data_IF_503906935889
#
_entry.id   IF_503906935889
#
_cell.length_a   1.000
_cell.length_b   1.000
_cell.length_c   1.000
_cell.angle_alpha   90.00
_cell.angle_beta   90.00
_cell.angle_gamma   90.00
#
_symmetry.space_group_name_H-M   'P 1'
#
loop_
_entity.id
_entity.type
_entity.pdbx_description
1 polymer ?
#
# COMPACT_ATOMS: atom_id res chain seq x y z
N UNK A 1 -25.56 -5.88 25.97
CA UNK A 1 -25.51 -4.46 25.56
C UNK A 1 -24.07 -4.45 25.78
N UNK A 2 -23.29 -4.17 24.95
CA UNK A 2 -21.70 -3.82 25.07
C UNK A 2 -21.27 -2.33 24.98
N UNK A 3 -20.51 -2.71 26.06
CA UNK A 3 -20.31 -1.16 26.13
C UNK A 3 -18.98 -0.60 25.37
N UNK A 4 -18.86 1.21 24.90
CA UNK A 4 -17.89 1.37 24.34
C UNK A 4 -16.33 0.79 24.91
N UNK A 5 -16.12 1.20 26.16
CA UNK A 5 -14.79 0.30 26.57
C UNK A 5 -15.08 -1.41 26.70
N UNK A 6 -15.97 -1.66 26.74
CA UNK A 6 -15.47 -3.27 26.13
C UNK A 6 -15.33 -3.67 24.83
N UNK A 7 -15.96 -2.76 23.98
CA UNK A 7 -15.95 -2.72 22.62
C UNK A 7 -14.45 -2.34 22.07
N UNK A 8 -13.90 -1.67 22.73
CA UNK A 8 -12.38 -0.74 22.43
C UNK A 8 -11.67 -1.48 22.82
N UNK A 9 -11.86 -2.17 24.05
CA UNK A 9 -10.88 -3.39 24.93
C UNK A 9 -9.91 -4.68 23.51
N UNK A 10 -11.60 -5.01 23.16
CA UNK A 10 -10.99 -6.02 21.91
C UNK A 10 -10.64 -5.69 20.67
N UNK A 11 -10.19 -4.28 20.70
CA UNK A 11 -9.49 -3.95 19.38
C UNK A 11 -8.27 -2.60 19.95
N UNK A 12 -7.89 -2.73 21.08
CA UNK A 12 -7.05 -1.96 21.47
C UNK A 12 -5.24 -2.26 21.20
N UNK A 13 -5.36 -3.44 20.41
CA UNK A 13 -3.84 -3.89 20.14
C UNK A 13 -4.01 -3.18 18.73
N UNK A 14 -4.85 -2.98 18.22
CA UNK A 14 -5.08 -2.80 16.58
C UNK A 14 -4.85 -1.15 16.93
N UNK A 15 -5.77 -0.70 17.32
CA UNK A 15 -5.78 0.80 18.04
C UNK A 15 -4.17 1.13 17.96
N UNK A 16 -3.67 0.59 19.06
CA UNK A 16 -2.16 0.98 19.62
C UNK A 16 -0.98 1.01 18.04
N UNK A 17 -1.12 -0.48 17.63
CA UNK A 17 0.00 -0.25 16.62
C UNK A 17 -0.40 0.56 15.13
N UNK A 18 -1.51 1.31 15.41
CA UNK A 18 -1.67 1.80 14.08
C UNK A 18 -1.49 1.31 12.63
N UNK A 19 -2.25 -0.06 12.85
CA UNK A 19 -1.99 -0.75 11.27
C UNK A 19 -3.40 -0.61 10.85
N UNK A 20 -4.51 -1.12 11.42
CA UNK A 20 -5.56 -1.35 11.04
C UNK A 20 -6.72 -0.44 11.32
N UNK A 21 -7.78 0.07 10.44
CA UNK A 21 -8.58 0.61 10.69
C UNK A 21 -9.92 0.15 11.19
N UNK A 22 -10.34 0.73 12.75
CA UNK A 22 -11.17 -0.08 12.91
C UNK A 22 -12.85 0.84 13.11
N UNK A 23 -13.64 0.75 12.72
CA UNK A 23 -14.65 1.02 12.25
C UNK A 23 -15.86 1.20 14.18
N UNK A 24 -16.40 2.12 14.71
CA UNK A 24 -16.83 1.75 15.63
C UNK A 24 -18.45 2.43 15.47
N UNK A 25 -19.88 1.92 16.11
CA UNK A 25 -21.05 2.31 15.50
C UNK A 25 -22.11 1.98 16.95
N UNK A 26 -22.75 2.54 16.49
CA UNK A 26 -24.11 1.92 17.85
C UNK A 26 -25.22 1.27 16.58
N UNK A 27 -25.79 0.14 17.81
CA UNK A 27 -27.14 -0.14 17.06
C UNK A 27 -28.20 -0.48 18.52
N UNK A 28 -28.89 0.41 18.57
CA UNK A 28 -30.04 1.19 19.71
C UNK A 28 -28.47 1.86 20.62
N UNK A 29 -28.67 0.74 21.98
CA UNK A 29 -28.12 1.15 23.46
C UNK A 29 -26.77 0.44 23.21
N UNK A 30 -26.11 -0.70 21.92
CA UNK A 30 -24.79 -1.35 22.02
C UNK A 30 -24.13 -0.54 21.77
N UNK A 31 -22.65 -0.07 22.04
CA UNK A 31 -21.68 -0.35 21.03
C UNK A 31 -21.23 -1.60 19.92
N UNK A 32 -20.58 -1.23 18.79
CA UNK A 32 -20.27 -2.18 18.12
C UNK A 32 -18.84 -1.96 17.03
N UNK A 33 -18.42 -2.83 16.66
CA UNK A 33 -16.70 -2.68 16.33
C UNK A 33 -16.23 -3.50 15.13
N UNK A 34 -15.25 -2.87 14.46
CA UNK A 34 -14.99 -3.95 13.04
C UNK A 34 -14.02 -3.61 12.77
N UNK A 35 -12.89 -4.30 12.33
CA UNK A 35 -11.85 -3.95 12.00
C UNK A 35 -11.70 -4.33 10.50
N UNK A 36 -11.05 -3.18 9.69
CA UNK A 36 -10.78 -3.38 8.17
C UNK A 36 -9.12 -3.04 7.71
N UNK A 37 -8.69 -3.88 7.22
CA UNK A 37 -7.47 -3.58 6.42
C UNK A 37 -7.19 -3.15 5.60
N UNK A 38 -7.25 -2.02 5.78
CA UNK A 38 -6.70 -1.04 4.51
C UNK A 38 -5.11 -0.91 4.32
N UNK A 39 -4.56 -1.68 3.58
CA UNK A 39 -3.27 -1.51 3.14
C UNK A 39 -3.00 -0.10 2.61
N UNK A 40 -1.66 0.82 3.27
CA UNK A 40 -1.40 2.12 3.26
C UNK A 40 -2.18 3.39 1.97
N UNK A 41 -2.74 2.08 0.91
CA UNK A 41 -3.40 3.05 -0.22
C UNK A 41 -4.70 3.25 0.06
N UNK A 42 -4.99 4.87 -0.53
CA UNK A 42 -5.97 5.50 -1.02
C UNK A 42 -6.64 4.53 -1.03
N UNK A 43 -7.38 3.58 -1.44
CA UNK A 43 -8.34 2.10 -2.02
C UNK A 43 -9.15 1.71 -0.89
N UNK A 44 -10.20 2.12 -0.72
CA UNK A 44 -11.01 0.75 -0.19
C UNK A 44 -11.88 -0.56 -1.26
N UNK A 45 -11.09 -1.71 -0.82
CA UNK A 45 -12.08 -2.53 -1.48
C UNK A 45 -13.42 -2.86 -1.51
N UNK A 46 -13.73 -3.23 -2.62
CA UNK A 46 -15.22 -3.91 -2.75
C UNK A 46 -15.89 -4.06 -1.97
N UNK A 47 -15.34 -5.01 -1.30
CA UNK A 47 -16.03 -5.76 0.14
C UNK A 47 -16.17 -4.75 1.48
N UNK A 48 -15.32 -4.27 1.58
CA UNK A 48 -14.93 -3.39 2.82
C UNK A 48 -15.77 -2.31 2.53
N UNK A 49 -15.67 -1.56 1.65
CA UNK A 49 -16.62 -0.29 1.15
C UNK A 49 -18.14 -1.05 1.16
N UNK A 50 -18.70 -1.87 0.68
CA UNK A 50 -20.13 -2.46 0.84
C UNK A 50 -20.31 -2.30 2.20
N UNK A 51 -19.46 -3.26 3.16
CA UNK A 51 -19.58 -3.11 4.14
C UNK A 51 -19.33 -1.70 5.31
N UNK A 52 -18.76 -0.83 5.07
CA UNK A 52 -18.37 0.66 5.54
C UNK A 52 -20.01 0.95 5.26
N UNK A 53 -20.40 0.94 4.16
CA UNK A 53 -21.82 1.49 3.96
C UNK A 53 -22.76 0.81 4.52
N UNK A 54 -23.22 -0.09 4.69
CA UNK A 54 -23.83 -0.65 6.08
C UNK A 54 -23.86 -0.11 7.10
N UNK A 55 -22.68 -0.24 7.64
CA UNK A 55 -22.35 0.27 9.09
C UNK A 55 -22.96 2.04 8.95
N UNK A 56 -22.57 2.46 7.91
CA UNK A 56 -22.94 4.10 7.48
C UNK A 56 -24.64 4.21 7.64
N UNK A 57 -25.30 2.97 7.25
CA UNK A 57 -26.92 3.44 7.12
C UNK A 57 -27.32 2.81 8.71
N UNK A 58 -26.90 1.96 9.41
CA UNK A 58 -26.91 1.37 10.52
C UNK A 58 -27.02 2.77 11.71
N UNK A 59 -25.60 3.63 11.07
CA UNK A 59 -25.47 4.15 12.12
C UNK A 59 -25.02 5.58 11.35
N UNK A 60 -25.00 6.68 10.63
CA UNK A 60 -24.51 7.57 10.04
C UNK A 60 -23.71 8.44 11.20
N UNK A 61 -23.49 8.25 12.22
CA UNK A 61 -22.38 8.66 13.20
C UNK A 61 -21.25 7.89 13.70
N UNK A 62 -21.07 6.99 12.67
CA UNK A 62 -19.91 5.86 12.61
C UNK A 62 -18.95 6.61 12.42
N UNK A 63 -17.52 6.03 13.13
CA UNK A 63 -16.31 6.64 12.85
C UNK A 63 -15.33 5.03 12.58
N UNK A 64 -14.58 5.67 11.45
CA UNK A 64 -13.53 4.99 11.70
C UNK A 64 -12.13 5.14 11.60
N UNK A 65 -11.71 4.90 12.96
CA UNK A 65 -10.08 5.41 13.50
C UNK A 65 -8.87 4.07 13.20
N UNK A 66 -7.93 5.01 13.12
CA UNK A 66 -7.07 4.21 13.38
C UNK A 66 -5.77 5.00 14.53
N UNK A 67 -4.56 4.71 14.67
CA UNK A 67 -4.02 5.11 15.87
C UNK A 67 -3.01 5.75 15.46
N UNK A 68 -2.54 5.64 14.26
CA UNK A 68 -1.71 6.48 14.09
C UNK A 68 -2.09 7.72 13.36
N UNK A 69 -3.02 7.62 12.41
CA UNK A 69 -3.38 8.92 11.70
C UNK A 69 -5.03 9.39 12.58
N UNK A 70 -5.56 8.69 12.97
CA UNK A 70 -6.58 9.57 13.93
C UNK A 70 -6.08 10.67 14.92
N UNK A 71 -4.88 10.79 15.01
CA UNK A 71 -4.43 12.14 15.45
C UNK A 71 -4.78 12.09 17.18
N UNK A 72 -5.15 11.54 18.26
CA UNK A 72 -5.29 11.68 19.28
C UNK A 72 -5.63 10.08 19.70
N UNK A 73 -5.12 9.15 19.37
CA UNK A 73 -5.15 7.54 20.38
C UNK A 73 -3.77 7.48 19.41
N UNK A 74 -3.11 6.78 20.25
CA UNK A 74 -1.78 6.31 19.86
C UNK A 74 -1.06 5.13 21.38
N UNK A 75 0.62 4.86 21.07
CA UNK A 75 0.32 3.43 21.25
C UNK A 75 0.89 3.71 22.58
N UNK A 76 1.20 4.40 23.20
CA UNK A 76 0.76 4.86 24.57
C UNK A 76 0.26 4.91 25.53
N UNK A 77 -1.43 5.17 24.79
CA UNK A 77 -2.57 5.33 25.37
C UNK A 77 -3.37 4.00 26.23
N UNK A 78 -3.46 4.09 27.64
CA UNK A 78 -4.26 2.86 28.00
C UNK A 78 -5.39 2.90 27.44
N UNK A 79 -6.76 1.66 28.12
CA UNK A 79 -7.80 1.80 27.79
C UNK A 79 -8.95 2.81 27.99
N UNK A 80 -8.59 3.08 29.04
CA UNK A 80 -9.41 4.77 29.44
C UNK A 80 -9.28 5.70 28.94
N UNK A 81 -8.36 6.15 28.25
CA UNK A 81 -7.71 7.15 27.28
C UNK A 81 -7.56 6.68 25.71
N UNK A 82 -8.14 5.47 25.52
CA UNK A 82 -8.04 5.06 24.18
C UNK A 82 -10.34 5.07 23.51
N UNK A 83 -10.78 4.55 25.18
CA UNK A 83 -12.02 4.68 24.99
C UNK A 83 -12.02 6.27 24.97
N UNK A 84 -12.33 6.87 26.04
CA UNK A 84 -12.19 8.39 25.61
C UNK A 84 -12.07 9.06 24.55
N UNK A 85 -10.95 8.67 23.56
CA UNK A 85 -10.81 8.96 22.11
C UNK A 85 -11.73 9.22 21.03
N UNK A 86 -11.97 7.38 21.35
CA UNK A 86 -13.31 6.95 20.27
C UNK A 86 -14.45 7.57 19.96
N UNK A 87 -14.80 7.76 21.89
CA UNK A 87 -15.47 8.50 21.92
C UNK A 87 -15.79 10.14 21.64
N UNK A 88 -15.00 10.54 21.85
CA UNK A 88 -14.61 12.38 21.58
C UNK A 88 -14.97 12.21 19.69
N UNK A 89 -14.18 10.93 19.07
CA UNK A 89 -14.76 11.19 17.43
C UNK A 89 -15.99 11.30 17.25
N UNK A 90 -16.26 10.11 17.93
CA UNK A 90 -17.99 9.87 17.63
C UNK A 90 -18.85 11.00 18.11
N UNK A 91 -18.62 11.63 18.74
CA UNK A 91 -19.49 12.75 19.67
C UNK A 91 -19.19 14.27 18.90
N UNK A 92 -18.15 14.15 18.55
CA UNK A 92 -17.50 15.55 17.39
C UNK A 92 -17.93 15.46 16.13
N UNK A 93 -17.72 14.72 15.52
CA UNK A 93 -18.16 13.73 13.98
C UNK A 93 -16.54 13.72 13.46
N UNK A 94 -15.65 13.23 14.04
CA UNK A 94 -14.21 13.24 13.60
C UNK A 94 -13.99 12.08 13.16
N UNK A 95 -13.53 12.10 11.89
CA UNK A 95 -13.33 10.65 11.44
C UNK A 95 -14.85 9.91 11.04
N UNK A 96 -15.59 10.84 10.58
CA UNK A 96 -16.93 10.06 10.30
C UNK A 96 -16.62 9.27 8.96
N UNK A 97 -17.79 8.44 9.18
CA UNK A 97 -17.32 7.11 8.13
C UNK A 97 -17.91 7.33 7.08
N UNK A 98 -18.88 8.35 6.55
CA UNK A 98 -19.29 8.57 5.55
C UNK A 98 -18.04 9.63 4.55
N UNK A 99 -17.32 10.33 5.72
CA UNK A 99 -16.43 11.29 5.01
C UNK A 99 -15.14 10.66 4.80
N UNK A 100 -14.90 9.71 6.22
CA UNK A 100 -14.10 8.14 5.54
C UNK A 100 -14.09 8.12 4.21
N UNK A 101 -15.33 7.01 3.55
CA UNK A 101 -15.80 6.56 2.65
C UNK A 101 -15.35 7.36 1.54
N UNK A 102 -15.65 8.44 1.22
CA UNK A 102 -15.85 9.66 0.49
C UNK A 102 -13.85 10.20 -0.15
N UNK A 103 -13.65 10.48 1.14
CA UNK A 103 -11.75 10.81 0.76
C UNK A 103 -11.30 9.57 0.44
N UNK A 104 -11.39 8.22 0.29
CA UNK A 104 -11.31 6.91 0.06
C UNK A 104 -12.03 6.22 -1.09
N UNK A 105 -12.44 6.76 -2.02
CA UNK A 105 -13.49 6.69 -3.08
C UNK A 105 -12.71 7.14 -4.11
N UNK A 106 -11.62 5.97 -4.72
CA UNK A 106 -11.17 6.27 -5.70
C UNK A 106 -11.68 5.30 -7.25
N UNK A 107 -13.10 5.89 -7.27
CA UNK A 107 -13.64 5.27 -8.39
C UNK A 107 -12.92 5.80 -9.41
N UNK A 108 -11.99 5.31 -10.17
CA UNK A 108 -11.80 6.27 -11.66
C UNK A 108 -12.88 5.82 -12.22
N UNK A 109 -13.36 6.88 -13.33
CA UNK A 109 -14.60 7.01 -14.03
C UNK A 109 -14.60 5.71 -14.78
N UNK A 110 -15.67 5.39 -15.62
CA UNK A 110 -16.00 4.09 -16.21
C UNK A 110 -15.23 4.38 -17.88
N UNK A 111 -14.72 5.84 -18.07
CA UNK A 111 -14.05 6.08 -19.05
C UNK A 111 -12.95 5.86 -19.28
N UNK A 112 -12.17 6.37 -18.47
CA UNK A 112 -10.73 5.98 -17.87
C UNK A 112 -10.40 4.92 -17.91
N UNK A 113 -11.40 3.70 -17.16
CA UNK A 113 -11.04 2.38 -17.65
C UNK A 113 -10.97 1.47 -18.82
N UNK A 114 -12.28 2.12 -19.09
CA UNK A 114 -12.10 1.31 -21.08
C UNK A 114 -10.79 2.39 -21.71
N UNK A 115 -10.43 3.45 -21.35
CA UNK A 115 -9.35 3.63 -21.94
C UNK A 115 -8.05 3.05 -22.03
N UNK A 116 -8.08 2.90 -20.73
CA UNK A 116 -6.73 2.44 -20.05
C UNK A 116 -7.01 0.53 -20.45
N UNK A 117 -8.07 -0.10 -20.53
CA UNK A 117 -8.49 -1.73 -21.30
C UNK A 117 -8.78 -1.28 -22.65
N UNK A 118 -8.42 -0.09 -23.72
CA UNK A 118 -8.56 -0.34 -25.09
C UNK A 118 -6.87 -0.40 -25.06
N UNK A 119 -6.31 0.84 -24.59
CA UNK A 119 -4.78 1.39 -24.68
C UNK A 119 -3.93 -0.07 -24.12
N UNK A 120 -3.94 -0.67 -23.20
CA UNK A 120 -3.38 -1.99 -22.52
C UNK A 120 -3.71 -3.34 -24.29
N UNK A 121 -4.91 -3.05 -24.64
CA UNK A 121 -5.56 -4.66 -25.43
C UNK A 121 -4.44 -3.76 -26.89
N UNK A 122 -4.40 -2.36 -27.13
CA UNK A 122 -3.61 -1.64 -28.36
C UNK A 122 -2.03 -2.32 -28.47
N UNK A 123 -1.88 -2.36 -27.35
CA UNK A 123 -0.13 -2.79 -26.73
C UNK A 123 0.00 -4.03 -26.75
N UNK A 124 -1.27 -5.10 -26.96
CA UNK A 124 -0.84 -6.67 -26.90
C UNK A 124 -0.79 -7.20 -25.20
N UNK A 125 -0.84 -6.42 -24.05
CA UNK A 125 -0.87 -6.50 -23.02
C UNK A 125 -2.21 -6.47 -21.86
N UNK A 126 -1.77 -7.38 -21.22
CA UNK A 126 -3.51 -8.11 -20.41
C UNK A 126 -3.50 -6.70 -19.88
N UNK A 127 -4.78 -6.46 -19.52
CA UNK A 127 -5.35 -5.53 -18.48
C UNK A 127 -5.79 -5.67 -17.28
N UNK A 128 -5.49 -5.80 -16.07
CA UNK A 128 -6.05 -5.63 -14.74
C UNK A 128 -6.86 -4.30 -14.55
N UNK A 129 -7.97 -4.55 -14.48
CA UNK A 129 -8.47 -3.21 -13.65
C UNK A 129 -8.71 -3.21 -12.25
N UNK A 130 -8.16 -3.80 -11.58
CA UNK A 130 -7.60 -4.00 -9.80
C UNK A 130 -6.58 -3.37 -10.07
N UNK A 131 -5.58 -3.89 -10.65
CA UNK A 131 -4.09 -3.70 -10.73
C UNK A 131 -4.00 -2.19 -11.07
N UNK A 132 -4.69 -1.44 -12.13
CA UNK A 132 -4.81 -0.17 -12.63
C UNK A 132 -5.48 0.82 -11.22
N UNK A 133 -6.41 0.41 -10.66
CA UNK A 133 -7.30 1.32 -9.42
C UNK A 133 -6.21 1.37 -8.63
N UNK A 134 -5.09 0.28 -8.25
CA UNK A 134 -4.36 0.62 -7.27
C UNK A 134 -2.97 1.37 -7.77
N UNK A 135 -3.27 1.97 -9.09
CA UNK A 135 -1.71 2.39 -9.52
C UNK A 135 -0.47 1.77 -10.00
N UNK A 136 -1.07 0.11 -9.68
CA UNK A 136 0.41 -0.70 -10.35
C UNK A 136 0.18 -0.32 -11.67
N UNK A 137 1.44 -0.07 -12.23
CA UNK A 137 2.16 -0.40 -13.90
C UNK A 137 1.13 -2.13 -14.54
N UNK A 138 0.69 -1.85 -15.43
CA UNK A 138 -0.26 -3.16 -16.28
C UNK A 138 0.61 -4.45 -16.03
N UNK A 139 0.90 -5.08 -15.08
CA UNK A 139 1.83 -6.41 -14.65
C UNK A 139 1.13 -7.49 -15.51
N UNK A 140 2.82 -7.41 -16.95
CA UNK A 140 1.63 -8.60 -17.64
C UNK A 140 2.17 -10.07 -17.01
N UNK A 141 2.52 -10.01 -15.82
CA UNK A 141 2.18 -11.29 -15.50
C UNK A 141 0.31 -11.64 -14.84
N UNK A 142 -0.16 -10.67 -14.87
CA UNK A 142 -1.70 -10.75 -14.28
C UNK A 142 -2.36 -11.62 -15.78
N UNK A 143 -2.36 -12.94 -15.68
CA UNK A 143 -3.60 -13.43 -16.38
C UNK A 143 -5.06 -13.49 -16.05
N UNK A 144 -5.51 -12.57 -17.14
CA UNK A 144 -7.38 -12.24 -16.97
C UNK A 144 -7.98 -13.07 -18.10
N UNK A 145 -7.24 -13.95 -18.05
CA UNK A 145 -8.10 -14.84 -19.29
C UNK A 145 -8.76 -14.10 -20.92
N UNK A 146 -8.01 -13.03 -21.11
CA UNK A 146 -8.35 -12.43 -22.27
C UNK A 146 -7.49 -13.11 -23.22
N UNK A 147 -6.31 -13.63 -23.09
CA UNK A 147 -5.85 -14.43 -24.07
C UNK A 147 -5.51 -15.59 -23.86
N UNK A 148 -5.11 -16.53 -24.80
CA UNK A 148 -4.99 -17.71 -24.82
C UNK A 148 -3.63 -18.22 -23.63
N UNK A 149 -3.91 -19.13 -23.07
CA UNK A 149 -2.69 -19.62 -21.70
C UNK A 149 -1.18 -19.78 -22.71
N UNK A 150 -1.14 -20.15 -23.90
CA UNK A 150 0.07 -20.49 -24.53
C UNK A 150 0.61 -19.40 -24.80
N UNK A 151 -0.87 -17.80 -25.32
CA UNK A 151 0.01 -16.81 -25.50
C UNK A 151 0.36 -16.03 -24.58
N UNK A 152 -0.31 -16.26 -23.40
CA UNK A 152 0.63 -15.57 -22.11
C UNK A 152 1.68 -16.09 -21.48
N UNK A 153 1.68 -17.82 -22.04
CA UNK A 153 3.67 -18.08 -21.69
C UNK A 153 4.49 -17.48 -22.29
N UNK A 154 3.88 -17.45 -23.66
CA UNK A 154 4.73 -16.88 -25.10
C UNK A 154 5.13 -15.24 -24.60
N UNK A 155 4.39 -14.59 -24.15
CA UNK A 155 4.19 -13.23 -23.42
C UNK A 155 5.35 -13.17 -22.07
N UNK A 156 5.06 -13.94 -21.51
CA UNK A 156 5.90 -13.95 -20.28
C UNK A 156 7.03 -14.47 -20.41
N UNK A 157 8.09 -15.16 -21.09
CA UNK A 157 8.75 -15.51 -22.02
C UNK A 157 9.87 -14.34 -22.56
N UNK A 158 8.96 -13.58 -23.30
CA UNK A 158 9.61 -12.36 -23.94
C UNK A 158 10.21 -11.47 -22.96
N UNK A 159 8.78 -10.89 -22.36
CA UNK A 159 8.91 -9.72 -21.08
C UNK A 159 10.20 -10.51 -19.91
N UNK A 160 10.29 -11.86 -19.74
CA UNK A 160 11.34 -11.81 -19.12
C UNK A 160 12.72 -12.00 -19.50
N UNK A 161 13.00 -12.08 -20.79
CA UNK A 161 14.28 -11.99 -21.67
C UNK A 161 14.09 -10.42 -21.72
N UNK A 162 13.05 -9.65 -22.16
CA UNK A 162 13.58 -8.38 -22.29
C UNK A 162 14.20 -7.57 -20.55
N UNK A 163 13.36 -7.87 -19.90
CA UNK A 163 13.68 -7.69 -18.46
C UNK A 163 15.01 -8.49 -17.70
N UNK A 164 15.40 -9.37 -18.39
CA UNK A 164 16.75 -10.20 -18.31
C UNK A 164 17.84 -9.39 -18.92
N UNK A 165 17.72 -8.79 -20.14
CA UNK A 165 18.36 -7.99 -21.12
C UNK A 165 18.60 -6.39 -20.61
N UNK A 166 17.58 -5.76 -20.27
CA UNK A 166 17.65 -4.46 -18.93
C UNK A 166 18.03 -4.77 -17.96
N UNK A 167 18.50 -5.75 -16.73
CA UNK A 167 18.94 -6.03 -16.07
C UNK A 167 20.25 -6.29 -16.50
N UNK A 168 20.65 -6.42 -17.63
CA UNK A 168 21.93 -6.14 -18.08
C UNK A 168 22.77 -5.11 -18.40
N UNK A 169 21.66 -3.73 -18.88
CA UNK A 169 21.81 -2.92 -18.82
C UNK A 169 21.60 -1.82 -17.88
N UNK A 170 20.80 -2.10 -17.21
CA UNK A 170 20.49 -0.65 -15.93
C UNK A 170 21.92 -1.09 -14.77
N UNK A 171 22.60 -0.25 -15.76
CA UNK A 171 23.75 0.45 -14.21
C UNK A 171 23.80 0.63 -13.12
N UNK A 172 23.96 -0.29 -12.46
CA UNK A 172 24.23 -0.01 -11.23
C UNK A 172 25.14 0.68 -10.79
N UNK A 173 25.73 1.94 -10.42
CA UNK A 173 27.25 2.42 -10.00
C UNK A 173 27.49 2.30 -8.64
N UNK A 174 28.65 1.79 -7.92
CA UNK A 174 29.01 1.77 -6.79
C UNK A 174 30.16 2.66 -6.52
N UNK A 175 30.42 3.32 -5.83
CA UNK A 175 32.04 3.71 -5.21
C UNK A 175 32.55 3.08 -4.57
N UNK A 176 33.63 2.46 -4.86
CA UNK A 176 34.96 1.60 -4.77
C UNK A 176 35.80 2.76 -3.93
N UNK A 177 36.14 2.55 -2.66
CA UNK A 177 37.22 3.57 -1.74
C UNK A 177 38.19 2.38 -1.14
N UNK A 178 39.61 2.76 -1.38
CA UNK A 178 40.28 2.12 -0.83
C UNK A 178 40.06 3.20 1.17
N UNK A 179 40.12 2.13 2.11
CA UNK A 179 39.57 2.68 3.49
C UNK A 179 40.91 2.67 3.81
N UNK A 180 42.10 2.18 4.04
CA UNK A 180 43.56 2.17 3.95
C UNK A 180 44.15 4.18 3.58
N UNK A 181 43.49 3.91 1.89
CA UNK A 181 44.15 5.47 2.39
C UNK A 181 42.76 6.50 2.87
N UNK A 182 42.33 6.13 2.97
CA UNK A 182 40.75 7.03 3.18
C UNK A 182 41.23 7.36 5.03
N UNK A 183 41.50 6.59 5.82
CA UNK A 183 41.84 6.83 7.34
C UNK A 183 43.74 7.85 7.37
N UNK A 184 44.31 7.34 6.08
CA UNK A 184 45.27 8.22 6.38
C UNK A 184 44.86 9.65 6.02
N UNK A 185 44.38 10.30 5.03
CA UNK A 185 43.56 11.72 4.88
C UNK A 185 43.78 11.39 3.19
N UNK A 186 44.13 10.85 2.89
CA UNK A 186 44.23 10.36 1.23
C UNK A 186 42.93 9.71 0.49
N UNK A 187 41.82 10.42 0.65
CA UNK A 187 40.93 9.76 -0.33
C UNK A 187 41.34 9.03 -1.43
N UNK A 188 40.71 8.03 -1.81
CA UNK A 188 41.25 7.20 -3.12
C UNK A 188 40.20 6.34 -3.64
N UNK A 189 39.59 6.74 -4.50
CA UNK A 189 38.11 5.75 -4.81
C UNK A 189 37.40 6.13 -5.57
N UNK A 190 37.11 5.44 -6.82
CA UNK A 190 36.15 5.21 -8.37
C UNK A 190 34.63 4.55 -8.11
N UNK A 191 34.15 5.28 -9.27
CA UNK A 191 32.80 4.79 -9.59
C UNK A 191 33.05 3.74 -10.44
N UNK A 192 32.26 2.78 -9.84
CA UNK A 192 31.95 1.65 -10.61
C UNK A 192 30.45 1.34 -11.31
N UNK A 193 30.65 1.00 -12.54
CA UNK A 193 29.43 0.56 -12.99
C UNK A 193 29.22 -0.78 -13.44
N UNK A 194 27.99 -1.44 -13.02
CA UNK A 194 27.65 -2.79 -12.72
C UNK A 194 26.79 -3.61 -13.09
N UNK A 195 26.54 -4.04 -14.44
CA UNK A 195 27.23 -5.46 -14.23
C UNK A 195 28.64 -5.11 -14.58
N UNK A 196 30.05 -5.51 -14.25
CA UNK A 196 31.26 -5.23 -14.90
C UNK A 196 32.26 -6.56 -14.46
N UNK A 197 32.99 -6.54 -15.42
CA UNK A 197 34.31 -7.69 -15.13
C UNK A 197 35.26 -8.30 -14.15
N UNK A 198 35.49 -8.91 -13.56
CA UNK A 198 36.45 -9.59 -12.35
C UNK A 198 37.51 -8.60 -13.17
N UNK A 199 38.13 -8.14 -14.47
CA UNK A 199 39.51 -8.02 -15.06
C UNK A 199 39.43 -6.36 -14.20
N UNK A 200 37.95 -5.71 -14.62
CA UNK A 200 38.07 -4.17 -15.16
C UNK A 200 37.78 -4.12 -13.39
N UNK A 201 37.03 -4.83 -12.58
CA UNK A 201 37.73 -4.38 -10.54
C UNK A 201 39.03 -4.65 -10.41
N UNK A 202 39.67 -5.71 -10.83
CA UNK A 202 40.79 -5.76 -10.34
C UNK A 202 42.02 -4.51 -10.98
N UNK A 203 41.64 -4.17 -12.20
CA UNK A 203 42.22 -2.80 -12.50
C UNK A 203 41.89 -1.68 -11.70
N UNK A 204 40.18 -1.50 -10.96
CA UNK A 204 39.79 0.05 -10.44
C UNK A 204 40.54 -0.65 -9.13
N UNK A 205 40.57 -1.78 -8.51
CA UNK A 205 41.48 -2.19 -7.16
C UNK A 205 43.04 -1.39 -7.47
N UNK A 206 44.14 -2.34 -8.24
CA UNK A 206 45.23 -1.58 -8.37
C UNK A 206 45.31 0.03 -8.48
N UNK A 207 44.42 1.00 -8.82
CA UNK A 207 44.73 2.33 -9.24
C UNK A 207 44.29 2.71 -7.72
N UNK A 208 43.08 2.25 -6.96
CA UNK A 208 42.67 3.27 -5.47
C UNK A 208 43.51 2.56 -4.57
#
# INVERSE_FOLDING_TARGET
MASLRDTVKDYQEELRDGIAWVAFWKTGRSWNAEYFHLEMSDYIYPEDRSRMEEIKQADPAAVVVNGYYSGYLGEDMNLDELTAGVRRHYENGYSNIGEFIEAHDDRLPPELIEEARAAAHAAGLPFSEKAYRDGEEPDPYIFDGSMSMEDYELMHRMIENERSERMVETILSGYLSNLGKYTEGRPAGEWVSFPTTAEHLKEVFDRI
#
